data_IF_929169753464
#
_entry.id   IF_929169753464
#
_cell.length_a   1.000
_cell.length_b   1.000
_cell.length_c   1.000
_cell.angle_alpha   90.00
_cell.angle_beta   90.00
_cell.angle_gamma   90.00
#
_symmetry.space_group_name_H-M   'P 1'
#
loop_
_entity.id
_entity.type
_entity.pdbx_description
1 polymer ?
#
# COMPACT_ATOMS: atom_id res chain seq x y z
N UNK A 1 -5.35 -3.90 -15.58
CA UNK A 1 -4.68 -3.68 -14.32
C UNK A 1 -5.27 -3.83 -13.62
N UNK A 2 -5.26 -3.68 -12.26
CA UNK A 2 -6.03 -3.46 -10.97
C UNK A 2 -5.02 -2.54 -9.79
N UNK A 3 -5.33 -1.38 -9.67
CA UNK A 3 -4.88 -0.64 -8.33
C UNK A 3 -5.72 -0.61 -6.83
N UNK A 4 -4.57 -0.67 -6.31
CA UNK A 4 -4.80 -0.07 -4.77
C UNK A 4 -4.79 1.38 -4.60
N UNK A 5 -5.87 1.91 -4.34
CA UNK A 5 -5.54 3.47 -4.01
C UNK A 5 -5.98 3.31 -2.65
N UNK A 6 -5.14 3.86 -1.62
CA UNK A 6 -5.02 4.23 -0.31
C UNK A 6 -5.39 5.90 0.26
N UNK A 7 -6.65 6.08 0.15
CA UNK A 7 -6.35 7.71 0.93
C UNK A 7 -6.29 7.74 2.72
N UNK A 8 -5.53 8.35 3.35
CA UNK A 8 -6.39 8.66 4.84
C UNK A 8 -6.40 9.82 4.82
N UNK A 9 -7.58 10.53 5.87
CA UNK A 9 -7.98 11.23 5.95
C UNK A 9 -8.26 12.13 7.48
N UNK A 10 -7.62 12.91 7.71
CA UNK A 10 -7.56 13.42 8.87
C UNK A 10 -8.61 15.22 9.01
N UNK A 11 -9.62 15.27 10.08
CA UNK A 11 -10.24 16.55 9.48
C UNK A 11 -11.06 16.84 7.92
N UNK A 12 -11.37 15.81 7.23
CA UNK A 12 -11.62 16.28 6.15
C UNK A 12 -10.30 16.66 4.80
N UNK A 13 -9.13 16.18 5.83
CA UNK A 13 -8.02 16.86 4.73
C UNK A 13 -6.82 15.39 4.53
N UNK A 14 -6.35 15.27 3.69
CA UNK A 14 -5.48 14.06 3.61
C UNK A 14 -4.06 14.42 3.70
N UNK A 15 -4.07 13.17 4.41
CA UNK A 15 -2.33 12.82 5.31
C UNK A 15 -1.89 12.80 4.40
N UNK A 16 0.04 13.60 4.71
CA UNK A 16 0.89 13.16 4.08
C UNK A 16 1.66 11.82 4.47
N UNK A 17 1.47 10.91 2.82
CA UNK A 17 2.50 9.53 2.98
C UNK A 17 3.70 9.70 3.88
N UNK A 18 4.39 8.88 4.45
CA UNK A 18 5.95 9.26 4.86
C UNK A 18 6.22 8.45 4.53
N UNK A 19 6.15 7.05 4.62
CA UNK A 19 6.88 5.28 3.84
C UNK A 19 5.72 4.78 3.19
N UNK A 20 6.21 3.40 2.53
CA UNK A 20 5.05 2.95 2.07
C UNK A 20 5.28 2.78 0.49
N UNK A 21 4.26 1.94 -0.51
CA UNK A 21 4.23 2.16 -1.49
C UNK A 21 3.53 2.94 -2.32
N UNK A 22 3.76 3.84 -3.31
CA UNK A 22 2.93 4.51 -4.06
C UNK A 22 2.60 4.17 -5.52
N UNK A 23 1.41 4.45 -6.25
CA UNK A 23 0.82 3.74 -7.15
C UNK A 23 1.71 4.22 -8.61
N UNK A 24 2.49 3.37 -9.36
CA UNK A 24 3.16 3.05 -10.08
C UNK A 24 2.58 4.50 -11.47
N UNK A 25 4.00 5.00 -12.14
CA UNK A 25 3.20 5.56 -13.37
C UNK A 25 2.01 5.01 -14.68
N UNK A 26 1.72 4.23 -14.80
CA UNK A 26 0.45 3.78 -15.61
C UNK A 26 -0.92 3.45 -14.55
N UNK A 27 -0.99 4.73 -13.58
CA UNK A 27 -1.85 5.36 -12.65
C UNK A 27 -2.54 6.22 -13.51
N UNK A 28 -1.58 6.92 -14.10
CA UNK A 28 -1.35 8.24 -14.86
C UNK A 28 -2.12 8.32 -16.30
N UNK A 29 -2.79 9.51 -16.25
CA UNK A 29 -2.82 9.60 -18.01
C UNK A 29 -1.91 10.30 -18.21
N UNK A 30 -0.95 10.74 -17.99
CA UNK A 30 0.02 11.48 -19.02
C UNK A 30 -0.16 13.01 -19.22
N UNK A 31 -1.17 13.61 -18.71
CA UNK A 31 -1.93 15.07 -18.98
C UNK A 31 -1.28 15.86 -17.99
N UNK A 32 -0.36 16.98 -18.13
CA UNK A 32 -0.16 18.02 -17.15
C UNK A 32 -1.27 18.34 -16.23
N UNK A 33 -0.65 18.43 -14.75
CA UNK A 33 -1.62 18.93 -13.67
C UNK A 33 -2.46 18.12 -13.12
N UNK A 34 -3.28 18.22 -12.28
CA UNK A 34 -4.22 17.51 -11.60
C UNK A 34 -5.59 17.04 -12.54
N UNK A 35 -5.64 15.64 -12.75
CA UNK A 35 -6.38 15.29 -13.59
C UNK A 35 -7.11 14.37 -12.48
N UNK A 36 -8.95 14.51 -12.27
CA UNK A 36 -9.55 13.76 -11.75
C UNK A 36 -9.64 11.88 -11.97
N UNK A 37 -8.99 11.28 -11.58
CA UNK A 37 -9.12 9.74 -11.06
C UNK A 37 -7.37 9.60 -11.72
N UNK A 38 -6.85 10.00 -12.03
CA UNK A 38 -5.04 10.25 -11.92
C UNK A 38 -4.91 9.88 -10.60
N UNK A 39 -3.83 8.72 -10.45
CA UNK A 39 -3.38 8.23 -9.02
C UNK A 39 -1.94 7.90 -8.98
N UNK A 40 -1.34 8.15 -10.21
CA UNK A 40 0.17 8.01 -10.33
C UNK A 40 0.52 8.43 -8.96
N UNK A 41 1.49 8.38 -8.61
CA UNK A 41 2.38 9.02 -7.15
C UNK A 41 1.66 8.83 -5.93
N UNK A 42 0.64 8.82 -5.51
CA UNK A 42 -0.29 8.75 -4.58
C UNK A 42 -0.41 7.32 -3.59
N UNK A 43 -0.82 7.39 -2.62
CA UNK A 43 -0.45 5.72 -1.63
C UNK A 43 -1.03 4.63 -2.80
N UNK A 44 -0.63 3.91 -2.38
CA UNK A 44 -1.05 2.32 -3.42
C UNK A 44 -0.03 1.90 -3.62
N UNK A 45 -0.66 0.92 -5.08
CA UNK A 45 0.20 -0.15 -4.80
C UNK A 45 -0.49 -0.78 -6.46
N UNK A 46 0.04 -0.55 -7.19
CA UNK A 46 -0.10 -1.18 -8.94
C UNK A 46 -0.24 -2.33 -8.88
N UNK A 47 -1.18 -3.32 -9.25
CA UNK A 47 -0.85 -4.95 -10.44
C UNK A 47 -1.24 -4.87 -11.30
N UNK A 48 0.10 -5.26 -12.20
CA UNK A 48 0.17 -5.24 -13.75
C UNK A 48 1.26 -6.48 -13.83
N UNK A 49 0.98 -6.98 -15.32
CA UNK A 49 2.21 -7.15 -16.15
C UNK A 49 2.51 -5.91 -17.03
N UNK A 50 3.36 -5.42 -16.90
CA UNK A 50 4.17 -4.13 -17.70
C UNK A 50 5.57 -4.72 -18.64
N UNK A 51 4.62 -4.53 -20.30
CA UNK A 51 5.88 -4.78 -21.35
C UNK A 51 6.39 -3.53 -21.38
N UNK A 52 7.81 -3.39 -21.91
CA UNK A 52 8.36 -3.11 -22.72
C UNK A 52 9.17 -3.26 -23.68
N UNK A 53 9.32 -2.58 -24.64
CA UNK A 53 9.73 -2.63 -25.84
C UNK A 53 9.98 -1.58 -26.80
N UNK A 54 10.43 -2.05 -28.39
CA UNK A 54 10.26 -0.37 -29.21
C UNK A 54 9.17 -0.62 -29.77
N UNK A 55 8.82 0.47 -30.50
CA UNK A 55 7.17 0.51 -31.07
C UNK A 55 7.91 0.19 -32.48
N UNK A 56 7.42 -0.62 -33.15
CA UNK A 56 7.55 -1.58 -34.32
C UNK A 56 8.90 -1.69 -34.71
N UNK A 57 9.46 -1.86 -33.84
CA UNK A 57 11.06 -2.87 -33.63
C UNK A 57 12.01 -1.40 -33.81
N UNK A 58 11.61 -0.49 -33.77
CA UNK A 58 12.29 0.89 -34.00
C UNK A 58 12.73 2.21 -32.94
N UNK A 59 13.57 2.66 -32.60
CA UNK A 59 13.62 4.08 -31.96
C UNK A 59 14.01 3.53 -30.02
N UNK A 60 13.45 4.55 -29.62
CA UNK A 60 14.06 4.11 -27.84
C UNK A 60 13.26 2.74 -27.58
N UNK A 61 13.12 2.05 -26.27
CA UNK A 61 12.80 1.18 -25.62
C UNK A 61 11.45 2.21 -24.48
N UNK A 62 10.24 2.03 -24.81
CA UNK A 62 9.55 2.46 -23.79
C UNK A 62 8.57 1.49 -23.20
N UNK A 63 7.56 2.04 -22.21
CA UNK A 63 6.55 1.17 -21.74
C UNK A 63 5.49 2.02 -21.42
N UNK A 64 4.36 1.21 -21.01
CA UNK A 64 4.06 -0.49 -21.43
C UNK A 64 3.78 0.44 -23.06
N UNK A 65 4.56 -1.22 -23.52
CA UNK A 65 3.87 -1.52 -25.11
C UNK A 65 2.92 -2.38 -24.79
N UNK A 66 2.52 -2.84 -26.50
CA UNK A 66 1.61 -3.90 -26.82
C UNK A 66 2.14 -5.07 -27.08
N UNK A 67 1.79 -6.20 -26.57
CA UNK A 67 2.54 -7.72 -26.99
C UNK A 67 3.15 -7.62 -27.94
N UNK A 68 2.75 -6.51 -29.44
CA UNK A 68 3.26 -7.20 -30.87
C UNK A 68 4.73 -6.72 -30.58
N UNK A 69 4.98 -5.47 -29.52
CA UNK A 69 6.22 -4.70 -29.72
C UNK A 69 6.49 -5.12 -28.38
N UNK A 70 6.35 -6.18 -27.85
CA UNK A 70 7.13 -6.10 -26.52
C UNK A 70 8.35 -7.06 -26.95
N UNK A 71 9.56 -6.45 -26.49
CA UNK A 71 10.79 -7.00 -26.28
C UNK A 71 10.89 -7.53 -24.91
N UNK A 72 10.75 -7.35 -23.52
CA UNK A 72 10.46 -7.58 -22.52
C UNK A 72 9.19 -7.52 -21.39
N UNK A 73 9.79 -8.08 -20.16
CA UNK A 73 8.49 -7.73 -19.42
C UNK A 73 9.01 -6.91 -18.11
N UNK A 74 9.00 -5.43 -17.96
CA UNK A 74 9.52 -4.71 -17.22
C UNK A 74 9.22 -4.72 -16.19
N UNK A 75 7.97 -5.02 -15.80
CA UNK A 75 7.18 -5.73 -14.08
C UNK A 75 6.28 -6.42 -14.86
N UNK A 76 6.01 -7.40 -13.30
CA UNK A 76 5.12 -8.11 -13.11
C UNK A 76 4.85 -8.33 -11.85
N UNK A 77 3.64 -7.47 -11.14
CA UNK A 77 3.03 -7.09 -10.07
C UNK A 77 1.76 -8.01 -9.78
N UNK A 78 1.80 -9.09 -10.68
CA UNK A 78 0.34 -9.58 -10.19
C UNK A 78 0.14 -10.39 -9.31
N UNK A 79 -0.51 -10.42 -8.66
CA UNK A 79 -1.02 -11.47 -7.51
C UNK A 79 -1.11 -12.87 -8.26
N UNK A 80 -0.46 -13.73 -7.33
CA UNK A 80 -0.55 -14.98 -8.56
C UNK A 80 -1.58 -15.60 -7.73
N UNK A 81 -2.28 -16.72 -8.25
CA UNK A 81 -3.62 -17.23 -8.33
C UNK A 81 -3.61 -18.09 -6.85
N UNK A 82 -4.77 -17.41 -6.00
CA UNK A 82 -4.42 -18.47 -4.35
C UNK A 82 -3.73 -17.69 -3.84
N UNK A 83 -2.39 -16.65 -4.42
CA UNK A 83 -2.06 -15.63 -3.17
C UNK A 83 -2.74 -14.78 -2.86
N UNK A 84 -2.09 -13.96 -1.39
CA UNK A 84 -2.30 -12.69 -0.94
C UNK A 84 -1.09 -11.50 -1.03
N UNK A 85 -1.50 -10.76 -1.44
CA UNK A 85 -0.40 -9.53 -1.11
C UNK A 85 -0.40 -8.49 -0.37
N UNK A 86 0.37 -8.14 0.81
CA UNK A 86 0.13 -7.08 2.33
C UNK A 86 1.39 -6.23 2.02
N UNK A 87 0.78 -5.02 1.80
CA UNK A 87 1.33 -3.43 2.14
C UNK A 87 1.21 -2.98 3.00
N UNK A 88 2.50 -2.43 3.58
CA UNK A 88 2.12 -1.62 4.58
C UNK A 88 2.23 0.41 4.05
N UNK A 89 1.79 1.12 4.88
CA UNK A 89 1.86 2.51 4.58
C UNK A 89 1.85 3.39 5.99
N UNK A 90 2.73 4.62 6.38
CA UNK A 90 3.08 5.05 6.93
C UNK A 90 2.23 6.58 6.79
N UNK A 91 2.06 7.18 7.54
CA UNK A 91 1.07 8.57 7.56
C UNK A 91 1.26 9.63 8.66
N UNK A 92 1.77 10.88 8.13
CA UNK A 92 2.38 12.08 9.40
C UNK A 92 0.98 11.92 9.61
N UNK A 93 1.16 12.11 10.69
CA UNK A 93 -0.39 13.05 11.83
C UNK A 93 0.07 14.01 12.43
N UNK A 94 -0.31 15.05 11.89
CA UNK A 94 -0.47 16.30 12.69
C UNK A 94 -0.02 16.34 14.27
N UNK A 95 1.26 17.75 14.56
CA UNK A 95 1.39 17.42 16.05
C UNK A 95 -0.22 17.89 17.04
N UNK A 96 -0.28 17.49 17.96
CA UNK A 96 -1.15 18.07 18.24
C UNK A 96 -3.31 17.36 18.62
N UNK A 97 -2.59 16.88 17.05
CA UNK A 97 -4.23 15.86 16.19
C UNK A 97 -4.51 15.30 17.44
N UNK A 98 -6.10 15.46 17.75
CA UNK A 98 -6.65 14.73 18.58
C UNK A 98 -7.85 14.57 17.64
N UNK A 99 -8.45 13.38 17.74
CA UNK A 99 -9.84 12.83 16.71
C UNK A 99 -9.71 11.84 15.93
N UNK A 100 -10.37 11.22 14.76
CA UNK A 100 -9.97 10.04 14.04
C UNK A 100 -10.08 10.57 12.74
N UNK A 101 -9.23 9.69 12.17
CA UNK A 101 -8.27 9.21 10.95
C UNK A 101 -9.22 8.79 10.36
N UNK A 102 -9.81 8.85 8.96
CA UNK A 102 -10.65 7.65 8.08
C UNK A 102 -9.74 7.41 7.24
N UNK A 103 -9.38 5.89 6.66
CA UNK A 103 -8.55 4.87 6.25
C UNK A 103 -9.45 4.48 4.98
N UNK A 104 -9.50 4.71 3.59
CA UNK A 104 -9.98 4.34 2.61
C UNK A 104 -9.51 3.63 1.91
N UNK A 105 -9.41 2.40 1.49
CA UNK A 105 -8.86 1.50 0.71
C UNK A 105 -9.69 1.22 -0.45
N UNK A 106 -9.39 1.45 -1.69
CA UNK A 106 -10.48 0.83 -2.78
C UNK A 106 -9.30 0.44 -3.68
N UNK A 107 -9.84 -0.74 -4.10
CA UNK A 107 -9.32 -1.51 -5.19
C UNK A 107 -10.31 -1.28 -6.57
N UNK A 108 -9.25 -0.76 -7.51
CA UNK A 108 -9.85 -0.57 -8.60
C UNK A 108 -9.08 -1.42 -9.90
N UNK A 109 -10.28 -1.98 -10.97
CA UNK A 109 -9.31 -2.56 -11.95
C UNK A 109 -10.36 -1.92 -13.48
N UNK A 110 -8.76 -2.06 -14.01
CA UNK A 110 -9.02 -1.48 -15.58
C UNK A 110 -8.89 -1.85 -16.50
N UNK A 111 -9.47 -1.83 -17.93
CA UNK A 111 -9.53 -2.71 -18.74
C UNK A 111 -7.97 -2.26 -19.35
N UNK A 112 -8.03 -1.03 -19.27
CA UNK A 112 -6.95 -0.47 -19.99
C UNK A 112 -5.61 0.47 -19.66
N UNK A 113 -4.94 0.55 -20.01
CA UNK A 113 -3.60 1.66 -19.39
C UNK A 113 -4.52 3.09 -18.93
N UNK A 114 -4.34 4.14 -18.57
CA UNK A 114 -5.06 5.10 -18.43
C UNK A 114 -4.76 6.26 -19.20
N UNK A 115 -3.73 6.43 -19.20
CA UNK A 115 -3.12 7.41 -20.69
C UNK A 115 -3.97 6.73 -22.06
N UNK A 116 -3.35 6.00 -22.56
CA UNK A 116 -4.48 5.08 -23.53
C UNK A 116 -5.63 5.49 -23.52
N UNK A 117 -6.47 4.81 -22.53
CA UNK A 117 -8.11 5.17 -22.63
C UNK A 117 -8.09 6.64 -22.44
N UNK A 118 -7.68 7.94 -21.78
CA UNK A 118 -8.04 8.97 -21.91
C UNK A 118 -8.09 9.70 -23.57
N UNK A 119 -6.44 9.42 -23.77
CA UNK A 119 -5.90 9.66 -25.65
C UNK A 119 -7.53 8.90 -26.50
N UNK A 120 -7.74 7.90 -26.34
CA UNK A 120 -8.49 6.97 -27.09
C UNK A 120 -10.45 7.87 -27.00
N UNK A 121 -10.69 8.25 -25.83
CA UNK A 121 -11.92 9.27 -25.33
C UNK A 121 -12.55 7.48 -25.14
N UNK A 122 -12.07 6.64 -24.02
CA UNK A 122 -12.47 5.25 -23.47
C UNK A 122 -13.18 5.85 -22.42
N UNK A 123 -14.10 5.65 -22.22
CA UNK A 123 -15.03 6.19 -20.92
C UNK A 123 -16.02 4.41 -20.42
N UNK A 124 -16.68 3.79 -21.59
CA UNK A 124 -17.40 2.54 -21.63
C UNK A 124 -16.90 2.03 -22.77
N UNK A 125 -16.65 0.61 -22.22
CA UNK A 125 -17.08 -0.51 -23.12
C UNK A 125 -18.19 -0.92 -23.89
N UNK A 126 -18.04 -1.51 -24.87
CA UNK A 126 -18.94 -1.77 -25.98
C UNK A 126 -20.29 -1.80 -25.49
N UNK A 127 -20.43 -3.03 -24.08
CA UNK A 127 -21.45 -3.66 -23.23
C UNK A 127 -21.91 -2.60 -22.45
N UNK A 128 -21.86 -1.10 -22.22
CA UNK A 128 -22.05 -0.23 -21.75
C UNK A 128 -21.57 0.02 -20.40
N UNK A 129 -20.51 -0.90 -20.05
CA UNK A 129 -19.83 -0.64 -18.62
C UNK A 129 -18.70 0.02 -18.40
N UNK A 130 -18.51 1.05 -17.50
CA UNK A 130 -17.14 1.84 -17.39
C UNK A 130 -16.39 1.11 -17.62
N UNK A 131 -14.75 1.47 -18.13
CA UNK A 131 -13.84 0.72 -18.46
C UNK A 131 -12.94 0.93 -17.09
N UNK A 132 -12.89 1.29 -15.98
CA UNK A 132 -12.79 1.29 -14.80
C UNK A 132 -13.73 1.42 -13.88
N UNK A 133 -13.95 0.43 -13.51
CA UNK A 133 -14.51 -0.09 -11.73
C UNK A 133 -13.78 -0.27 -10.50
N UNK A 134 -14.37 0.44 -9.51
CA UNK A 134 -14.53 -0.19 -8.11
C UNK A 134 -14.75 -1.42 -8.03
N UNK A 135 -13.99 -2.58 -7.64
CA UNK A 135 -14.15 -3.83 -7.04
C UNK A 135 -14.44 -3.89 -6.03
N UNK A 136 -13.75 -3.36 -5.53
CA UNK A 136 -14.03 -3.80 -3.48
C UNK A 136 -13.27 -2.20 -2.72
N UNK A 137 -14.17 -1.74 -2.05
CA UNK A 137 -13.72 -0.83 -1.05
C UNK A 137 -14.15 -0.84 0.53
N UNK A 138 -13.00 -0.71 1.42
CA UNK A 138 -12.81 -1.08 2.89
C UNK A 138 -12.51 0.37 3.66
N UNK A 139 -13.42 0.94 4.43
CA UNK A 139 -13.27 2.36 5.14
C UNK A 139 -13.20 1.42 7.22
N UNK A 140 -11.89 2.28 7.42
CA UNK A 140 -11.58 2.14 8.85
C UNK A 140 -11.11 3.47 9.28
N UNK A 141 -12.23 3.79 10.82
CA UNK A 141 -12.14 4.79 11.13
C UNK A 141 -10.77 4.66 12.28
N UNK A 142 -9.96 5.20 12.62
CA UNK A 142 -8.78 4.71 13.91
C UNK A 142 -8.67 6.34 14.78
N UNK A 143 -9.17 5.96 16.01
CA UNK A 143 -9.51 7.23 16.58
C UNK A 143 -7.93 7.30 17.27
N UNK A 144 -6.89 8.37 17.23
CA UNK A 144 -5.85 9.01 17.56
C UNK A 144 -5.87 10.23 18.94
N UNK A 145 -5.65 9.51 19.94
CA UNK A 145 -5.74 10.21 21.19
C UNK A 145 -4.56 11.30 21.42
N UNK A 146 -5.30 12.80 21.46
CA UNK A 146 -4.56 13.92 22.28
C UNK A 146 -3.15 12.71 23.76
N UNK A 147 -1.91 12.59 23.22
CA UNK A 147 -1.24 12.12 24.19
C UNK A 147 -0.71 10.63 24.54
N UNK A 148 0.15 10.41 23.09
CA UNK A 148 1.39 9.92 23.56
C UNK A 148 2.65 10.46 25.06
N UNK A 149 2.02 10.64 25.99
CA UNK A 149 3.17 10.29 27.27
C UNK A 149 3.32 9.35 26.14
N UNK A 150 5.05 9.43 26.49
CA UNK A 150 5.87 7.90 26.47
C UNK A 150 5.05 6.87 27.13
N UNK A 151 4.52 5.89 26.69
CA UNK A 151 4.36 4.45 27.74
C UNK A 151 5.82 4.41 27.94
N UNK A 152 5.74 4.84 29.52
CA UNK A 152 7.46 3.90 30.22
C UNK A 152 7.19 2.71 30.25
N UNK A 153 8.10 2.39 29.49
CA UNK A 153 8.36 0.85 29.92
C UNK A 153 8.05 0.52 31.38
N UNK A 154 7.56 -0.07 32.00
CA UNK A 154 7.17 -0.60 33.03
C UNK A 154 9.14 -1.18 33.25
N UNK A 155 9.26 -0.12 33.95
CA UNK A 155 10.92 -0.32 34.76
C UNK A 155 10.42 -1.34 35.86
N UNK A 156 10.23 -2.95 35.63
CA UNK A 156 10.15 -4.16 36.65
C UNK A 156 11.10 -3.53 37.77
N UNK A 157 10.72 -3.05 38.79
CA UNK A 157 11.29 -2.72 39.84
C UNK A 157 12.51 -4.08 40.46
N UNK A 158 13.67 -3.74 40.77
CA UNK A 158 14.22 -4.23 41.39
C UNK A 158 13.86 -6.00 42.37
N UNK A 159 12.59 -5.92 43.24
CA UNK A 159 12.44 -6.56 43.43
C UNK A 159 11.83 -8.28 42.70
N UNK A 160 11.28 -7.12 41.42
CA UNK A 160 10.59 -8.30 40.84
C UNK A 160 11.67 -9.10 39.68
N UNK A 161 13.19 -8.30 39.71
CA UNK A 161 14.26 -9.29 39.35
C UNK A 161 14.74 -10.23 39.99
N UNK A 162 14.35 -10.15 41.22
CA UNK A 162 15.08 -11.24 42.42
C UNK A 162 14.28 -12.38 42.13
N UNK A 163 12.94 -12.03 42.16
CA UNK A 163 12.02 -13.47 42.46
C UNK A 163 12.44 -14.48 41.12
N UNK A 164 12.82 -13.63 40.15
CA UNK A 164 13.14 -14.56 39.17
C UNK A 164 14.54 -15.82 39.47
N UNK A 165 14.76 -15.10 39.87
CA UNK A 165 16.54 -15.59 40.00
C UNK A 165 16.18 -16.94 41.63
N UNK A 166 15.56 -16.43 42.30
CA UNK A 166 15.16 -17.15 43.58
C UNK A 166 14.40 -18.29 43.22
N UNK A 167 13.45 -18.48 42.40
CA UNK A 167 13.01 -19.62 41.49
C UNK A 167 13.79 -20.63 40.59
N UNK A 168 14.96 -20.24 40.39
CA UNK A 168 16.09 -20.95 39.39
C UNK A 168 16.83 -21.68 40.39
N UNK A 169 16.92 -20.60 41.44
CA UNK A 169 17.93 -21.58 42.30
C UNK A 169 17.29 -22.37 43.23
N UNK A 170 16.60 -23.22 43.18
CA UNK A 170 16.09 -23.18 44.34
C UNK A 170 15.52 -25.47 43.05
N UNK A 171 15.31 -24.97 42.08
CA UNK A 171 15.84 -26.21 41.20
C UNK A 171 17.09 -26.75 40.89
N UNK A 172 17.56 -26.01 40.94
CA UNK A 172 19.45 -26.78 40.81
C UNK A 172 19.38 -27.31 42.27
N UNK A 173 19.06 -27.29 43.33
CA UNK A 173 19.53 -28.05 44.52
C UNK A 173 19.10 -28.81 45.18
N UNK A 174 17.56 -29.17 43.94
CA UNK A 174 16.98 -30.73 45.05
C UNK A 174 17.73 -31.61 43.63
N UNK A 175 18.16 -31.00 42.83
CA UNK A 175 19.00 -32.29 41.99
C UNK A 175 20.54 -32.62 42.08
N UNK A 176 21.12 -32.41 43.18
CA UNK A 176 22.51 -32.53 43.35
C UNK A 176 22.35 -33.39 44.67
N UNK A 177 21.60 -34.09 45.44
CA UNK A 177 21.64 -34.86 46.40
C UNK A 177 21.01 -36.59 46.26
N UNK A 178 21.30 -36.56 45.16
CA UNK A 178 21.07 -38.26 44.88
C UNK A 178 22.19 -38.49 43.84
N UNK A 179 23.43 -39.03 44.21
CA UNK A 179 24.53 -39.63 43.36
C UNK A 179 25.95 -39.69 43.95
#
# INVERSE_FOLDING_TARGET
NAILAIEVIADGQPLVQTAGPVIPFYGSDDVPGIQPGDLADLPGKGFAKVLEGRINGAGPVVRPVLFIDAENVFANTIIPSGQTDQSQYRFAIPAGFSGNVEVNARLLYRRAWRALAVTKGWTITPGGQPIEIEVAAEQLTVSVGAGLLPNAIPTMGLPALLLIFGTLGLIGLVRSRRG
#
